data_IF_085073423279
#
_entry.id   IF_085073423279
#
_cell.length_a   1.000
_cell.length_b   1.000
_cell.length_c   1.000
_cell.angle_alpha   90.00
_cell.angle_beta   90.00
_cell.angle_gamma   90.00
#
_symmetry.space_group_name_H-M   'P 1'
#
loop_
_entity.id
_entity.type
_entity.pdbx_description
1 polymer ?
#
# COMPACT_ATOMS: atom_id res chain seq x y z
N UNK A 1 -0.40 20.77 -32.70
CA UNK A 1 -1.54 20.34 -31.25
C UNK A 1 -1.95 19.40 -32.55
N UNK A 2 -2.56 18.19 -32.58
CA UNK A 2 -2.82 16.96 -33.79
C UNK A 2 -4.81 16.92 -32.79
N UNK A 3 -5.54 16.49 -33.64
CA UNK A 3 -7.20 16.83 -33.54
C UNK A 3 -7.28 15.19 -32.56
N UNK A 4 -6.95 14.58 -32.07
CA UNK A 4 -6.51 13.30 -31.75
C UNK A 4 -6.84 13.42 -30.10
N UNK A 5 -6.46 14.74 -29.80
CA UNK A 5 -6.51 15.04 -28.10
C UNK A 5 -7.52 15.58 -27.44
N UNK A 6 -8.38 16.30 -28.09
CA UNK A 6 -9.90 16.64 -27.62
C UNK A 6 -10.48 15.43 -27.35
N UNK A 7 -10.28 13.91 -28.26
CA UNK A 7 -11.48 13.08 -28.24
C UNK A 7 -11.30 12.04 -26.90
N UNK A 8 -10.84 12.05 -25.96
CA UNK A 8 -10.66 11.46 -24.44
C UNK A 8 -11.72 12.10 -23.42
N UNK A 9 -12.17 13.68 -23.53
CA UNK A 9 -12.64 14.61 -22.57
C UNK A 9 -14.21 14.77 -22.89
N UNK A 10 -14.79 13.91 -23.64
CA UNK A 10 -16.30 14.43 -24.49
C UNK A 10 -17.09 13.09 -24.17
N UNK A 11 -16.23 12.12 -23.43
CA UNK A 11 -17.63 11.32 -23.19
C UNK A 11 -18.22 11.31 -21.75
N UNK A 12 -19.71 11.09 -21.98
CA UNK A 12 -20.64 11.14 -20.82
C UNK A 12 -20.23 10.67 -19.53
N UNK A 13 -20.10 11.19 -17.91
CA UNK A 13 -19.71 10.30 -16.98
C UNK A 13 -20.59 10.39 -15.86
N UNK A 14 -20.80 9.28 -14.95
CA UNK A 14 -22.10 9.36 -13.77
C UNK A 14 -20.95 9.55 -12.67
N UNK A 15 -21.36 10.75 -12.06
CA UNK A 15 -20.60 11.06 -10.76
C UNK A 15 -22.44 10.72 -9.61
N UNK A 16 -21.54 10.60 -8.39
CA UNK A 16 -22.64 10.55 -7.17
C UNK A 16 -21.93 11.35 -6.24
N UNK A 17 -22.66 12.30 -6.17
CA UNK A 17 -21.98 13.44 -4.63
C UNK A 17 -22.80 13.14 -3.47
N UNK A 18 -22.35 13.25 -2.85
CA UNK A 18 -22.96 13.17 -0.99
C UNK A 18 -22.90 14.60 -0.38
N UNK A 19 -23.97 14.79 -0.37
CA UNK A 19 -23.55 16.79 0.61
C UNK A 19 -24.38 16.02 1.59
N UNK A 20 -23.14 16.90 3.40
CA UNK A 20 -24.19 16.50 4.36
C UNK A 20 -23.68 18.18 4.99
N UNK A 21 -24.51 18.22 5.82
CA UNK A 21 -24.55 19.18 6.53
C UNK A 21 -25.99 19.66 6.66
N UNK A 22 -26.17 20.89 7.25
CA UNK A 22 -27.97 21.43 6.84
C UNK A 22 -28.42 21.94 5.40
N UNK A 23 -28.78 20.49 4.93
CA UNK A 23 -29.40 20.20 3.13
C UNK A 23 -30.28 19.30 3.22
N UNK A 24 -31.24 19.51 3.87
CA UNK A 24 -32.58 18.90 4.52
C UNK A 24 -33.69 20.03 4.95
N UNK A 25 -34.97 20.54 3.94
CA UNK A 25 -35.53 20.80 4.79
C UNK A 25 -35.42 22.55 4.25
N UNK A 26 -33.95 22.84 3.65
CA UNK A 26 -33.80 24.23 3.03
C UNK A 26 -33.93 24.63 1.52
N UNK A 27 -34.68 23.71 0.77
CA UNK A 27 -34.93 23.62 -0.58
C UNK A 27 -33.64 23.53 -1.47
N UNK A 28 -33.18 22.50 -1.04
CA UNK A 28 -31.34 22.04 -1.75
C UNK A 28 -31.88 21.60 -2.52
N UNK A 29 -32.57 20.14 -2.87
CA UNK A 29 -33.32 19.23 -3.45
C UNK A 29 -33.88 20.29 -5.27
N UNK A 30 -34.64 21.69 -4.97
CA UNK A 30 -35.04 22.27 -5.69
C UNK A 30 -33.64 22.81 -6.61
N UNK A 31 -32.80 23.47 -5.53
CA UNK A 31 -31.71 24.16 -6.20
C UNK A 31 -30.54 23.03 -6.85
N UNK A 32 -30.51 22.11 -6.95
CA UNK A 32 -29.96 20.79 -7.20
C UNK A 32 -30.21 20.78 -8.59
N UNK A 33 -31.78 20.73 -8.90
CA UNK A 33 -32.62 20.25 -10.01
C UNK A 33 -32.69 21.53 -10.71
N UNK A 34 -32.53 22.70 -10.76
CA UNK A 34 -32.30 24.30 -11.28
C UNK A 34 -30.83 24.00 -11.82
N UNK A 35 -30.01 24.24 -11.02
CA UNK A 35 -28.90 24.19 -11.27
C UNK A 35 -28.30 22.55 -12.25
N UNK A 36 -28.63 21.68 -12.23
CA UNK A 36 -28.38 20.64 -13.14
C UNK A 36 -28.99 21.01 -14.37
N UNK A 37 -30.33 21.30 -14.67
CA UNK A 37 -31.07 21.72 -15.42
C UNK A 37 -29.95 23.18 -16.31
N UNK A 38 -29.58 24.39 -15.49
CA UNK A 38 -29.33 25.22 -15.85
C UNK A 38 -27.64 24.40 -17.09
N UNK A 39 -27.25 23.45 -16.50
CA UNK A 39 -26.10 23.01 -17.22
C UNK A 39 -25.80 21.56 -18.15
N UNK A 40 -27.22 21.77 -18.38
CA UNK A 40 -27.43 20.26 -19.54
C UNK A 40 -27.09 18.61 -19.12
N UNK A 41 -26.89 18.81 -17.83
CA UNK A 41 -27.07 17.50 -16.71
C UNK A 41 -28.23 16.97 -16.62
N UNK A 42 -27.76 15.56 -16.76
CA UNK A 42 -29.52 14.77 -16.55
C UNK A 42 -28.79 13.80 -15.14
N UNK A 43 -29.50 13.49 -14.22
CA UNK A 43 -29.78 12.94 -12.82
C UNK A 43 -30.60 12.65 -12.28
N UNK A 44 -30.60 12.00 -10.84
CA UNK A 44 -31.09 12.05 -9.39
C UNK A 44 -30.88 13.07 -8.42
N UNK A 45 -31.92 13.48 -7.95
CA UNK A 45 -31.60 13.79 -6.39
C UNK A 45 -32.37 13.72 -5.35
N UNK A 46 -31.94 12.81 -4.40
CA UNK A 46 -32.98 12.31 -3.25
C UNK A 46 -32.33 13.00 -1.61
N UNK A 47 -33.16 12.78 -0.91
CA UNK A 47 -32.63 12.79 0.26
C UNK A 47 -33.21 11.73 1.17
N UNK A 48 -31.97 11.21 2.59
CA UNK A 48 -31.93 9.49 2.92
C UNK A 48 -31.50 10.65 4.54
N UNK A 49 -31.35 9.33 4.82
CA UNK A 49 -30.57 9.70 6.58
C UNK A 49 -29.36 10.35 6.94
N UNK A 50 -28.86 10.43 5.36
CA UNK A 50 -26.93 10.84 5.98
C UNK A 50 -27.06 12.53 5.08
N UNK A 51 -28.04 12.72 4.34
CA UNK A 51 -28.32 13.97 4.14
C UNK A 51 -28.86 14.32 2.37
N UNK A 52 -27.97 14.54 1.20
CA UNK A 52 -28.48 14.53 -0.01
C UNK A 52 -27.75 13.99 -0.80
N UNK A 53 -28.18 12.95 -1.48
CA UNK A 53 -27.19 11.86 -2.68
C UNK A 53 -27.80 12.53 -4.15
N UNK A 54 -26.65 13.13 -4.57
CA UNK A 54 -27.07 13.40 -6.00
C UNK A 54 -26.69 12.65 -6.95
N UNK A 55 -27.01 12.16 -7.92
CA UNK A 55 -26.12 11.68 -9.08
C UNK A 55 -26.60 12.37 -10.50
N UNK A 56 -25.37 12.36 -11.20
CA UNK A 56 -25.59 13.37 -12.19
C UNK A 56 -24.70 12.40 -13.25
N UNK A 57 -25.13 12.83 -14.48
CA UNK A 57 -24.76 11.93 -16.04
C UNK A 57 -24.69 13.33 -17.15
N UNK A 58 -23.24 13.88 -17.63
CA UNK A 58 -23.00 14.72 -18.37
C UNK A 58 -21.70 14.54 -18.78
N UNK A 59 -20.98 15.64 -19.19
CA UNK A 59 -19.90 16.29 -19.33
C UNK A 59 -19.14 16.19 -18.37
N UNK A 60 -17.61 15.91 -17.93
CA UNK A 60 -16.94 15.85 -16.86
C UNK A 60 -17.43 17.35 -16.12
N UNK A 61 -16.83 18.59 -17.20
CA UNK A 61 -16.66 19.89 -17.24
C UNK A 61 -17.91 20.67 -16.46
N UNK A 62 -19.34 20.10 -17.03
CA UNK A 62 -20.26 20.68 -16.85
C UNK A 62 -20.51 20.11 -15.26
N UNK A 63 -20.47 18.67 -15.09
CA UNK A 63 -20.37 18.28 -13.96
C UNK A 63 -19.52 19.02 -12.33
N UNK A 64 -18.26 19.71 -13.29
CA UNK A 64 -17.46 20.47 -11.62
C UNK A 64 -18.27 21.76 -12.26
N UNK A 65 -18.72 22.02 -13.27
CA UNK A 65 -19.48 23.94 -12.91
C UNK A 65 -20.56 23.54 -12.25
N UNK A 66 -21.46 22.15 -12.28
CA UNK A 66 -22.31 22.37 -11.11
C UNK A 66 -21.68 21.83 -9.79
N UNK A 67 -21.04 21.55 -9.47
CA UNK A 67 -20.33 21.38 -8.00
C UNK A 67 -19.74 22.90 -7.84
N UNK A 68 -19.09 23.60 -8.87
CA UNK A 68 -18.15 24.70 -8.36
C UNK A 68 -20.01 25.59 -7.88
N UNK A 69 -20.53 26.07 -8.55
CA UNK A 69 -22.07 26.82 -8.49
C UNK A 69 -22.60 26.59 -6.97
N UNK A 70 -22.83 24.71 -6.94
CA UNK A 70 -23.79 24.41 -5.31
C UNK A 70 -22.51 25.02 -3.99
N UNK A 71 -21.35 24.56 -4.31
CA UNK A 71 -20.62 25.37 -3.01
C UNK A 71 -20.80 26.91 -2.95
N UNK A 72 -20.48 27.72 -4.19
CA UNK A 72 -20.39 29.17 -3.83
C UNK A 72 -21.48 29.79 -3.52
N UNK A 73 -22.94 29.12 -4.91
CA UNK A 73 -24.51 29.55 -3.88
C UNK A 73 -25.73 29.05 -3.54
N UNK A 74 -24.65 27.95 -2.12
CA UNK A 74 -25.85 27.36 -1.60
C UNK A 74 -27.46 27.59 -1.24
N UNK A 75 -28.23 27.43 -1.50
CA UNK A 75 -29.81 27.58 -0.87
C UNK A 75 -29.35 28.79 0.07
N UNK A 76 -30.33 29.81 0.62
CA UNK A 76 -29.68 30.91 1.70
C UNK A 76 -29.76 30.37 3.03
N UNK A 77 -30.41 29.12 2.99
CA UNK A 77 -30.30 28.25 4.55
C UNK A 77 -29.97 27.03 4.48
N UNK A 78 -29.06 26.71 3.48
CA UNK A 78 -28.17 25.88 3.29
C UNK A 78 -26.90 25.93 3.99
N UNK A 79 -26.61 24.56 4.43
CA UNK A 79 -24.87 24.67 4.75
C UNK A 79 -24.21 23.46 4.43
N UNK A 80 -23.34 23.32 3.25
CA UNK A 80 -22.66 21.97 2.92
C UNK A 80 -21.75 21.74 3.85
N UNK A 81 -21.22 21.00 4.60
CA UNK A 81 -20.28 20.33 5.48
C UNK A 81 -19.51 19.50 4.86
N UNK A 82 -20.05 18.76 3.98
CA UNK A 82 -18.99 17.35 3.80
C UNK A 82 -19.39 17.40 1.69
N UNK A 83 -18.48 17.17 0.97
CA UNK A 83 -18.67 16.84 -0.37
C UNK A 83 -17.96 15.96 -1.00
N UNK A 84 -18.08 14.77 -0.84
CA UNK A 84 -17.43 13.40 -0.90
C UNK A 84 -17.14 13.68 -2.65
N UNK A 85 -16.22 14.04 -3.11
CA UNK A 85 -15.89 13.81 -4.46
C UNK A 85 -14.39 13.60 -4.71
N UNK A 86 -13.90 13.73 -3.78
CA UNK A 86 -12.06 13.64 -3.80
C UNK A 86 -11.92 12.29 -3.71
N UNK A 87 -12.81 11.33 -3.57
CA UNK A 87 -12.28 9.80 -3.18
C UNK A 87 -12.93 9.37 -4.87
N UNK A 88 -13.91 9.50 -5.37
CA UNK A 88 -14.77 9.11 -6.49
C UNK A 88 -13.55 9.83 -7.81
N UNK A 89 -12.86 10.65 -7.39
CA UNK A 89 -11.81 11.68 -8.55
C UNK A 89 -10.59 11.17 -8.21
N UNK A 90 -10.38 10.26 -7.40
CA UNK A 90 -9.02 9.30 -7.17
C UNK A 90 -9.30 7.94 -7.23
N UNK A 91 -10.31 7.63 -7.27
CA UNK A 91 -10.92 5.93 -7.48
C UNK A 91 -10.20 5.22 -6.34
N UNK A 92 -10.42 6.06 -4.70
CA UNK A 92 -9.97 5.58 -3.77
C UNK A 92 -11.15 5.48 -2.87
N UNK A 93 -12.10 4.00 -3.02
CA UNK A 93 -12.81 4.28 -2.43
C UNK A 93 -13.01 3.85 -0.82
N UNK A 94 -11.90 3.64 -0.55
CA UNK A 94 -11.45 2.39 1.28
C UNK A 94 -10.64 3.36 1.99
N UNK A 95 -9.79 3.33 1.41
CA UNK A 95 -7.98 3.33 1.81
C UNK A 95 -8.08 5.03 2.58
N UNK A 96 -7.59 4.64 3.73
CA UNK A 96 -7.85 6.07 4.62
C UNK A 96 -7.09 6.97 3.80
N UNK A 97 -7.72 8.33 4.43
CA UNK A 97 -6.64 9.88 3.80
C UNK A 97 -6.11 9.93 4.56
N UNK A 98 -4.89 11.00 4.63
CA UNK A 98 -3.80 11.07 5.81
C UNK A 98 -4.31 12.58 6.20
N UNK A 99 -4.21 12.95 7.24
CA UNK A 99 -4.54 14.78 7.77
C UNK A 99 -3.72 15.13 8.12
N UNK A 100 -3.60 16.55 8.03
CA UNK A 100 -2.42 17.59 8.55
C UNK A 100 -3.63 18.19 9.29
N UNK A 101 -3.07 18.57 10.16
CA UNK A 101 -3.54 20.06 11.69
C UNK A 101 -2.79 20.63 11.89
N UNK A 102 -3.22 21.95 12.56
CA UNK A 102 -2.30 22.97 13.04
C UNK A 102 -1.08 22.64 13.88
N UNK A 103 -1.55 22.17 14.58
CA UNK A 103 -1.05 21.68 16.19
C UNK A 103 -1.54 20.56 16.89
N UNK A 104 -0.99 19.87 18.17
CA UNK A 104 -1.64 18.68 18.58
C UNK A 104 -2.88 19.27 19.27
N UNK A 105 -3.41 20.69 19.35
CA UNK A 105 -4.66 20.93 20.26
C UNK A 105 -5.69 20.65 19.12
N UNK A 106 -5.68 20.67 18.22
CA UNK A 106 -6.74 20.33 17.06
C UNK A 106 -6.36 19.00 16.64
N UNK A 107 -5.57 18.14 17.04
CA UNK A 107 -5.72 16.82 16.46
C UNK A 107 -6.20 15.78 17.93
N UNK A 108 -6.12 16.86 19.16
CA UNK A 108 -6.46 16.38 20.52
C UNK A 108 -8.09 16.45 20.57
N UNK A 109 -8.50 16.86 19.75
CA UNK A 109 -10.25 17.15 19.51
C UNK A 109 -10.49 15.72 18.87
N UNK A 110 -9.73 15.04 17.89
CA UNK A 110 -10.66 13.76 17.63
C UNK A 110 -9.41 12.75 17.84
N UNK A 111 -8.29 12.76 18.54
CA UNK A 111 -7.48 11.72 19.26
C UNK A 111 -7.32 11.78 20.60
N UNK A 112 -7.15 10.78 21.04
CA UNK A 112 -6.67 10.94 22.35
C UNK A 112 -5.20 10.23 22.32
N UNK A 113 -4.11 11.37 22.90
CA UNK A 113 -2.74 11.42 22.40
C UNK A 113 -2.30 10.94 23.78
N UNK A 114 -1.29 9.84 23.83
CA UNK A 114 -0.34 9.48 24.28
C UNK A 114 0.92 10.49 24.74
N UNK A 115 1.93 10.16 25.66
CA UNK A 115 3.34 11.06 24.96
C UNK A 115 4.01 10.56 24.17
N UNK A 116 3.96 9.15 23.53
CA UNK A 116 4.93 8.85 22.51
C UNK A 116 4.38 9.11 21.16
N UNK A 117 2.97 9.43 21.18
CA UNK A 117 2.08 9.82 19.90
C UNK A 117 2.70 11.20 19.67
N UNK A 118 2.57 12.38 21.31
CA UNK A 118 2.64 13.82 20.86
C UNK A 118 4.04 13.65 20.41
N UNK A 119 5.10 12.99 20.54
CA UNK A 119 6.66 12.92 20.27
C UNK A 119 6.61 12.48 19.03
N UNK A 120 6.15 11.33 18.51
CA UNK A 120 6.25 11.14 16.91
C UNK A 120 5.46 12.44 16.03
N UNK A 121 5.04 12.90 16.80
CA UNK A 121 3.94 13.57 15.64
C UNK A 121 5.04 15.17 15.77
N UNK A 122 5.62 15.96 16.79
CA UNK A 122 6.12 16.23 16.65
C UNK A 122 7.77 16.27 16.23
N UNK A 123 8.19 15.02 15.84
CA UNK A 123 9.14 14.89 15.61
C UNK A 123 9.77 15.90 14.05
N UNK A 124 10.84 15.74 13.60
CA UNK A 124 11.55 16.94 12.43
C UNK A 124 11.29 15.81 11.68
N UNK A 125 11.25 15.16 11.57
CA UNK A 125 10.83 13.76 10.19
C UNK A 125 9.59 14.06 9.72
N UNK A 126 8.85 14.67 11.10
CA UNK A 126 7.03 15.51 10.76
C UNK A 126 6.02 14.06 9.88
N UNK A 127 6.58 12.62 10.38
CA UNK A 127 5.67 11.38 9.99
C UNK A 127 4.28 11.83 10.21
N UNK A 128 3.44 10.58 9.17
CA UNK A 128 1.87 10.86 9.28
C UNK A 128 2.47 9.56 10.72
N UNK A 129 1.27 10.16 11.85
CA UNK A 129 1.19 8.75 12.63
C UNK A 129 -0.33 8.05 12.61
N UNK A 130 -0.25 7.07 12.56
CA UNK A 130 -1.70 6.25 12.93
C UNK A 130 -1.94 6.42 14.68
N UNK A 131 -3.34 6.74 14.65
CA UNK A 131 -3.87 7.54 16.10
C UNK A 131 -4.96 6.21 16.52
N UNK A 132 -5.28 5.93 16.91
CA UNK A 132 -5.97 4.48 17.24
C UNK A 132 -7.26 5.22 18.35
N UNK A 133 -7.09 5.75 19.63
CA UNK A 133 -8.04 6.34 20.62
C UNK A 133 -9.03 7.73 20.04
N UNK A 134 -10.47 7.23 20.15
CA UNK A 134 -11.08 8.33 19.75
C UNK A 134 -10.83 9.95 20.32
N UNK A 135 -11.17 10.82 20.13
CA UNK A 135 -11.15 11.95 20.84
C UNK A 135 -12.57 12.72 21.39
N UNK A 136 -12.82 13.53 21.59
CA UNK A 136 -14.52 14.10 21.86
C UNK A 136 -14.90 14.52 20.20
N UNK A 137 -14.48 14.68 19.56
CA UNK A 137 -15.07 14.66 18.24
C UNK A 137 -14.81 13.95 17.33
N UNK A 138 -15.88 13.90 16.10
CA UNK A 138 -15.02 12.63 14.79
C UNK A 138 -15.67 13.18 13.91
N UNK A 139 -14.37 12.93 13.15
CA UNK A 139 -14.83 13.18 11.36
C UNK A 139 -15.86 12.26 10.71
N UNK A 140 -15.90 12.33 9.23
CA UNK A 140 -16.65 12.33 8.51
C UNK A 140 -16.33 10.52 8.48
N UNK A 141 -17.02 10.10 8.44
CA UNK A 141 -16.82 8.16 7.75
C UNK A 141 -15.71 8.04 6.74
N UNK A 142 -16.04 9.52 5.87
CA UNK A 142 -15.52 9.11 4.99
C UNK A 142 -13.79 9.06 4.35
N UNK A 143 -13.44 9.95 5.60
CA UNK A 143 -12.16 10.51 5.91
C UNK A 143 -10.80 8.57 5.85
N UNK A 144 -11.84 7.40 6.86
CA UNK A 144 -11.48 6.32 7.57
C UNK A 144 -11.84 5.28 7.03
N UNK A 145 -12.97 4.82 6.45
CA UNK A 145 -13.81 4.00 6.42
C UNK A 145 -13.74 2.79 7.22
N UNK A 146 -14.92 2.27 7.55
CA UNK A 146 -14.03 1.13 8.53
C UNK A 146 -12.62 1.14 9.27
N UNK A 147 -12.01 2.20 9.77
CA UNK A 147 -10.84 2.18 10.22
C UNK A 147 -10.91 3.06 11.62
N UNK A 148 -10.43 2.05 12.83
CA UNK A 148 -10.50 2.63 13.89
C UNK A 148 -9.47 3.84 13.78
N UNK A 149 -8.34 4.32 13.41
CA UNK A 149 -7.33 4.71 13.05
C UNK A 149 -7.23 6.06 12.18
N UNK A 150 -6.43 7.01 12.73
CA UNK A 150 -6.78 8.21 11.77
C UNK A 150 -5.37 8.60 11.58
N UNK A 151 -5.05 8.68 10.41
CA UNK A 151 -3.30 9.20 10.19
C UNK A 151 -3.60 10.44 9.95
N UNK A 152 -2.60 11.21 11.49
CA UNK A 152 -2.36 12.54 11.97
C UNK A 152 -0.70 12.88 11.42
N UNK A 153 -0.76 13.79 10.71
CA UNK A 153 0.94 14.74 10.62
C UNK A 153 0.91 16.39 11.06
N UNK A 154 1.69 16.99 11.60
CA UNK A 154 1.74 18.54 11.57
C UNK A 154 2.35 19.16 10.56
N UNK A 155 2.16 20.47 10.50
CA UNK A 155 3.00 21.25 9.20
C UNK A 155 4.36 21.07 9.50
N UNK A 156 5.11 20.45 8.30
CA UNK A 156 6.24 20.54 8.68
C UNK A 156 7.21 21.75 7.25
N UNK A 157 6.78 22.16 6.54
CA UNK A 157 7.17 22.98 5.80
C UNK A 157 6.65 24.66 5.65
N UNK A 158 7.22 25.62 5.42
CA UNK A 158 6.75 26.87 5.91
C UNK A 158 5.17 27.03 5.21
N UNK A 159 5.08 26.66 4.18
CA UNK A 159 4.10 26.69 3.44
C UNK A 159 2.55 26.13 4.24
N UNK A 160 3.32 25.06 4.59
CA UNK A 160 2.07 24.24 5.33
C UNK A 160 1.71 24.81 6.75
N UNK A 161 2.78 25.76 7.21
CA UNK A 161 2.73 27.16 8.81
C UNK A 161 1.72 27.44 8.28
N UNK A 162 2.02 27.87 7.18
CA UNK A 162 0.96 29.25 6.66
C UNK A 162 -0.11 29.00 5.71
N UNK A 163 -0.39 27.76 5.69
CA UNK A 163 -1.80 27.33 5.15
C UNK A 163 -2.14 26.84 6.42
N UNK A 164 -1.90 26.11 7.49
CA UNK A 164 -2.81 25.14 8.42
C UNK A 164 -3.07 26.45 9.67
N UNK A 165 -2.46 27.36 9.79
CA UNK A 165 -2.75 28.57 10.68
C UNK A 165 -4.62 29.22 10.18
N UNK A 166 -4.75 28.83 9.21
CA UNK A 166 -6.19 29.11 8.51
C UNK A 166 -7.68 28.33 9.17
N UNK A 167 -6.79 27.08 9.45
CA UNK A 167 -7.84 26.25 9.47
C UNK A 167 -7.45 25.42 11.25
N UNK A 168 -9.19 26.05 12.08
CA UNK A 168 -9.43 25.25 13.46
C UNK A 168 -9.75 23.87 12.55
N UNK A 169 -9.69 23.06 11.72
CA UNK A 169 -9.69 21.99 11.31
C UNK A 169 -8.72 21.14 10.45
N UNK A 170 -8.81 19.81 10.71
CA UNK A 170 -7.81 18.52 9.90
C UNK A 170 -8.21 18.85 8.54
N UNK A 171 -7.06 19.27 7.57
CA UNK A 171 -7.16 19.25 5.75
C UNK A 171 -6.70 17.49 5.69
N UNK A 172 -7.48 17.18 4.46
CA UNK A 172 -6.89 16.04 4.09
C UNK A 172 -5.10 16.52 3.18
N UNK A 173 -4.57 15.40 4.01
CA UNK A 173 -3.47 15.62 3.08
C UNK A 173 -2.83 14.38 2.71
N UNK A 174 -3.13 14.14 1.01
CA UNK A 174 -2.80 12.87 0.73
C UNK A 174 -1.92 13.06 -0.74
N UNK A 175 -1.40 11.95 -0.91
CA UNK A 175 -0.23 11.46 -2.53
C UNK A 175 -0.84 12.50 -3.06
N UNK A 176 -0.29 13.02 -4.14
CA UNK A 176 -0.71 13.79 -5.25
C UNK A 176 -0.84 12.86 -6.47
N UNK A 177 -0.98 11.81 -6.64
CA UNK A 177 -1.23 10.87 -8.01
C UNK A 177 -2.92 10.15 -8.12
N UNK A 178 -2.96 9.77 -9.33
CA UNK A 178 -4.43 8.48 -9.16
C UNK A 178 -3.67 7.45 -8.46
N UNK A 179 -4.67 6.14 -8.12
CA UNK A 179 -4.42 5.18 -7.66
C UNK A 179 -3.34 4.29 -8.70
N UNK A 180 -2.23 3.74 -7.36
CA UNK A 180 -1.30 2.87 -8.13
C UNK A 180 -0.45 3.92 -8.35
N UNK A 181 -0.05 4.88 -8.86
CA UNK A 181 1.03 5.53 -9.45
C UNK A 181 1.66 6.39 -8.97
N UNK A 182 3.48 6.74 -8.89
CA UNK A 182 4.23 7.53 -8.26
C UNK A 182 3.69 8.61 -8.23
N UNK A 183 3.67 9.57 -7.02
CA UNK A 183 3.63 10.94 -6.97
C UNK A 183 4.25 11.53 -8.10
N UNK A 184 3.63 13.24 -8.30
CA UNK A 184 3.98 13.86 -9.47
C UNK A 184 4.99 14.67 -9.07
N UNK A 185 6.30 14.80 -9.56
CA UNK A 185 7.51 16.29 -8.85
C UNK A 185 7.35 17.19 -9.79
N UNK A 186 6.82 17.17 -11.08
CA UNK A 186 7.01 18.12 -12.00
C UNK A 186 5.40 18.56 -12.26
N UNK A 187 5.52 20.22 -12.30
CA UNK A 187 4.48 21.12 -12.37
C UNK A 187 3.98 20.97 -13.80
N UNK A 188 4.21 20.65 -14.82
CA UNK A 188 3.20 20.26 -16.26
C UNK A 188 2.66 19.17 -15.79
N UNK A 189 3.41 17.89 -15.47
CA UNK A 189 2.92 16.79 -14.65
C UNK A 189 1.94 16.50 -14.07
N UNK A 190 1.56 17.37 -12.75
CA UNK A 190 0.92 17.33 -12.21
C UNK A 190 -0.59 18.06 -12.81
N UNK A 191 -0.03 19.10 -13.31
CA UNK A 191 -1.55 19.41 -13.92
C UNK A 191 -1.87 18.94 -14.87
N UNK A 192 -1.15 17.99 -15.63
CA UNK A 192 -2.54 17.07 -16.78
C UNK A 192 -2.60 15.67 -16.28
N UNK A 193 -2.11 15.42 -15.24
CA UNK A 193 -2.21 13.91 -14.64
C UNK A 193 -3.50 14.31 -13.48
N UNK A 194 -3.43 15.43 -12.88
CA UNK A 194 -4.38 15.91 -11.81
C UNK A 194 -5.47 16.93 -11.97
N UNK A 195 -5.33 17.42 -13.08
CA UNK A 195 -6.70 18.34 -13.76
C UNK A 195 -7.99 17.89 -13.49
N UNK A 196 -8.14 16.46 -13.98
CA UNK A 196 -9.27 15.85 -13.42
C UNK A 196 -9.80 15.23 -11.89
N UNK A 197 -9.07 15.96 -11.13
CA UNK A 197 -8.59 15.50 -9.55
C UNK A 197 -9.14 16.65 -9.00
N UNK A 198 -7.84 17.85 -9.11
CA UNK A 198 -8.03 18.89 -8.05
C UNK A 198 -8.81 20.10 -9.02
N UNK A 199 -9.11 20.69 -7.91
CA UNK A 199 -10.38 21.85 -8.59
C UNK A 199 -9.40 23.17 -8.50
N UNK A 200 -7.87 23.34 -8.18
CA UNK A 200 -7.11 24.19 -7.77
C UNK A 200 -5.65 23.70 -8.00
N UNK A 201 -4.68 24.28 -8.29
CA UNK A 201 -3.33 23.69 -8.39
C UNK A 201 -2.63 24.95 -7.42
N UNK A 202 -1.51 24.88 -6.38
CA UNK A 202 -0.81 25.79 -5.46
C UNK A 202 0.60 24.93 -5.53
N UNK A 203 1.24 25.44 -6.95
CA UNK A 203 3.04 25.48 -7.73
C UNK A 203 3.78 26.12 -6.97
N UNK A 204 5.15 25.80 -7.13
CA UNK A 204 6.23 26.51 -6.89
C UNK A 204 7.22 26.19 -7.79
N UNK A 205 8.45 27.21 -8.44
CA UNK A 205 9.38 26.99 -9.09
C UNK A 205 10.62 26.45 -8.14
N UNK A 206 10.76 26.05 -7.19
CA UNK A 206 11.65 25.14 -6.86
C UNK A 206 11.21 23.88 -7.12
N UNK A 207 12.14 23.13 -8.44
CA UNK A 207 12.08 21.95 -8.36
C UNK A 207 12.16 20.95 -7.47
N UNK A 208 11.45 19.91 -7.57
CA UNK A 208 11.22 18.64 -6.85
C UNK A 208 12.48 17.60 -7.73
N UNK A 209 13.60 17.19 -7.08
CA UNK A 209 14.30 16.41 -8.07
C UNK A 209 13.83 14.52 -7.43
N UNK A 210 13.68 14.85 -6.31
CA UNK A 210 13.67 13.16 -5.57
C UNK A 210 12.22 13.19 -4.98
N UNK A 211 11.62 12.16 -5.58
CA UNK A 211 10.05 11.75 -5.16
C UNK A 211 10.27 11.13 -3.51
N UNK A 212 9.82 11.33 -2.96
CA UNK A 212 9.40 10.78 -1.40
C UNK A 212 8.29 10.92 -1.09
N UNK A 213 7.77 10.13 -0.68
CA UNK A 213 6.22 9.76 0.15
C UNK A 213 6.44 10.23 1.05
N UNK A 214 5.25 10.96 2.51
CA UNK A 214 4.83 11.06 3.57
C UNK A 214 5.47 9.67 3.99
N UNK A 215 6.42 9.64 5.31
CA UNK A 215 6.33 8.42 6.25
C UNK A 215 5.21 8.18 6.85
N UNK A 216 4.69 6.76 7.49
CA UNK A 216 3.89 6.76 8.28
C UNK A 216 3.96 5.90 9.34
N UNK A 217 3.73 6.35 10.86
CA UNK A 217 4.35 5.22 11.57
C UNK A 217 3.26 4.91 12.04
N UNK A 218 3.41 3.71 12.93
CA UNK A 218 2.11 3.36 14.36
C UNK A 218 2.87 3.07 15.63
N UNK A 219 2.04 3.58 16.58
CA UNK A 219 2.59 2.55 17.75
C UNK A 219 2.34 1.15 17.92
N UNK A 220 3.49 0.33 17.91
CA UNK A 220 3.72 -1.38 18.18
C UNK A 220 4.08 -1.58 19.71
N UNK A 221 3.37 -1.84 20.60
CA UNK A 221 3.48 -1.99 22.07
C UNK A 221 4.56 -0.88 22.48
N UNK A 222 3.57 0.29 22.50
CA UNK A 222 4.09 1.80 22.82
C UNK A 222 5.32 2.43 22.29
N UNK A 223 6.19 1.49 21.31
CA UNK A 223 7.24 2.21 20.57
C UNK A 223 6.80 2.72 18.89
N UNK A 224 6.95 3.35 18.30
CA UNK A 224 6.66 4.13 17.16
C UNK A 224 7.64 3.32 16.03
N UNK A 225 6.94 2.76 15.19
CA UNK A 225 7.07 1.65 14.59
C UNK A 225 7.16 1.99 13.01
N UNK A 226 7.69 1.91 11.99
CA UNK A 226 7.14 2.25 10.37
C UNK A 226 6.62 1.79 9.70
N UNK A 227 5.31 1.90 9.38
CA UNK A 227 3.98 1.34 8.20
C UNK A 227 4.97 1.18 6.83
N UNK A 228 5.78 2.71 6.65
CA UNK A 228 6.43 3.15 5.33
C UNK A 228 7.62 4.46 6.36
N UNK A 229 8.65 3.92 5.45
CA UNK A 229 10.11 4.54 5.50
C UNK A 229 10.05 5.02 4.68
N UNK A 230 10.02 6.53 4.72
CA UNK A 230 10.34 7.77 3.73
C UNK A 230 10.68 9.31 4.33
N UNK A 231 9.74 10.42 3.73
CA UNK A 231 10.12 11.80 3.83
C UNK A 231 10.97 11.03 5.76
N UNK A 232 11.80 12.25 5.77
CA UNK A 232 12.32 12.20 6.98
C UNK A 232 12.96 11.07 7.86
N UNK A 233 13.55 10.39 6.85
CA UNK A 233 14.19 8.86 7.36
C UNK A 233 15.09 8.59 6.33
N UNK A 234 14.66 8.33 5.06
CA UNK A 234 14.98 8.25 4.18
C UNK A 234 15.90 9.05 3.13
N UNK A 235 17.61 9.02 3.10
CA UNK A 235 18.24 8.17 3.14
C UNK A 235 18.73 7.77 3.89
N UNK A 236 18.47 8.42 4.95
CA UNK A 236 19.72 8.13 5.92
C UNK A 236 19.81 6.55 6.48
N UNK A 237 21.80 6.49 6.30
CA UNK A 237 21.87 5.28 6.64
C UNK A 237 21.54 4.52 8.09
N UNK A 238 21.50 3.15 8.12
CA UNK A 238 21.52 2.14 9.39
C UNK A 238 22.65 2.00 9.81
N UNK A 239 23.34 1.80 10.74
CA UNK A 239 24.56 0.75 11.12
C UNK A 239 24.18 -0.28 10.60
N UNK A 240 25.26 -1.35 10.20
CA UNK A 240 25.26 -2.76 10.18
C UNK A 240 25.29 -3.30 11.40
N UNK A 241 24.96 -4.42 11.80
CA UNK A 241 25.13 -5.42 13.14
C UNK A 241 26.38 -5.46 13.48
N UNK A 242 26.80 -5.52 14.72
CA UNK A 242 28.42 -6.36 14.92
C UNK A 242 28.92 -7.91 14.37
N UNK A 243 30.31 -7.52 13.81
CA UNK A 243 29.90 -8.91 12.78
C UNK A 243 29.82 -8.75 11.50
N UNK A 244 29.53 -7.53 10.85
CA UNK A 244 28.94 -7.67 9.26
C UNK A 244 29.44 -6.04 9.08
N UNK A 245 29.99 -5.33 9.80
CA UNK A 245 30.63 -4.15 9.31
C UNK A 245 31.85 -4.12 8.08
N UNK A 246 32.49 -5.17 8.02
CA UNK A 246 33.54 -4.90 6.77
C UNK A 246 32.94 -6.02 5.59
N UNK A 247 31.23 -5.95 5.84
CA UNK A 247 30.52 -6.62 4.22
C UNK A 247 31.11 -5.92 3.14
N UNK A 248 31.47 -6.59 1.71
CA UNK A 248 31.41 -5.67 1.00
C UNK A 248 29.92 -4.74 0.16
N UNK A 249 30.74 -3.74 -0.47
CA UNK A 249 29.52 -3.15 -1.46
C UNK A 249 28.59 -4.30 -2.01
N UNK A 250 27.49 -3.95 -1.53
CA UNK A 250 26.43 -4.74 -1.94
C UNK A 250 24.85 -4.20 -2.25
N UNK A 251 24.07 -4.59 -3.44
CA UNK A 251 23.01 -4.06 -3.77
C UNK A 251 21.86 -5.22 -3.32
N UNK A 252 21.01 -4.90 -2.54
CA UNK A 252 19.61 -5.32 -2.33
C UNK A 252 18.28 -5.14 -2.53
N UNK A 253 17.67 -6.07 -3.74
CA UNK A 253 16.71 -5.45 -4.51
C UNK A 253 15.20 -5.15 -3.63
N UNK A 254 15.29 -6.42 -2.59
CA UNK A 254 13.87 -6.28 -1.98
C UNK A 254 12.84 -6.81 -2.88
N UNK A 255 11.79 -7.26 -2.61
CA UNK A 255 10.69 -7.76 -2.78
C UNK A 255 9.79 -6.93 -4.00
N UNK A 256 8.64 -7.14 -4.78
CA UNK A 256 7.90 -6.70 -5.64
C UNK A 256 7.02 -5.89 -4.71
N UNK A 257 6.28 -6.12 -3.81
CA UNK A 257 4.88 -5.13 -3.26
C UNK A 257 5.84 -4.19 -2.00
N UNK A 258 5.20 -3.35 -2.23
CA UNK A 258 6.04 -2.13 -1.34
C UNK A 258 7.50 -1.75 -1.08
N UNK A 259 8.05 -1.67 -2.31
CA UNK A 259 9.12 -2.36 -2.93
C UNK A 259 10.17 -0.98 -1.65
N UNK A 260 11.25 -1.26 -1.38
CA UNK A 260 12.89 -0.36 -1.12
C UNK A 260 13.81 -1.37 -1.84
N UNK A 261 14.82 -0.85 -2.58
CA UNK A 261 16.16 -1.36 -2.30
C UNK A 261 17.14 -0.38 -1.36
N UNK A 262 18.26 -1.74 -0.97
CA UNK A 262 19.45 -0.96 -0.22
C UNK A 262 20.58 -1.46 -0.52
N UNK A 263 21.35 -0.09 -0.36
CA UNK A 263 22.99 0.07 -0.62
C UNK A 263 23.56 -0.09 0.60
N UNK A 264 24.20 -1.31 0.82
CA UNK A 264 25.65 -1.72 1.90
C UNK A 264 26.73 -0.93 0.98
N UNK A 265 27.37 -0.54 2.24
CA UNK A 265 28.63 0.22 2.14
C UNK A 265 29.25 0.68 3.44
N UNK A 266 30.64 0.27 4.02
CA UNK A 266 31.26 1.12 4.75
C UNK A 266 30.74 0.59 6.06
N UNK A 267 30.17 -0.68 6.65
CA UNK A 267 29.06 -1.25 7.53
C UNK A 267 28.16 -0.11 7.92
N UNK A 268 27.40 0.37 6.37
CA UNK A 268 26.44 0.69 6.39
C UNK A 268 25.00 0.12 5.53
N UNK A 269 23.98 0.47 5.82
CA UNK A 269 22.68 0.21 4.85
C UNK A 269 22.14 1.31 4.62
N UNK A 270 21.97 1.78 3.17
CA UNK A 270 21.17 3.06 2.91
C UNK A 270 20.32 1.94 2.47
N UNK A 271 18.66 2.73 2.92
CA UNK A 271 17.89 2.09 2.47
C UNK A 271 16.79 3.51 1.06
N UNK A 272 16.22 3.20 0.19
CA UNK A 272 15.64 3.95 -0.44
C UNK A 272 14.54 4.40 0.53
N UNK A 273 13.80 5.34 -0.40
CA UNK A 273 12.41 5.66 0.11
C UNK A 273 11.42 4.98 -0.40
N UNK A 274 10.05 4.46 -0.17
CA UNK A 274 9.11 3.39 -0.59
C UNK A 274 8.75 3.75 -1.73
N UNK A 275 9.09 2.93 -2.49
CA UNK A 275 8.94 2.86 -4.29
C UNK A 275 7.39 2.37 -4.45
N UNK A 276 6.88 1.50 -4.10
CA UNK A 276 5.70 0.85 -4.63
C UNK A 276 5.45 -0.61 -4.77
N UNK A 277 4.61 -0.70 -6.05
CA UNK A 277 4.14 -1.84 -6.24
C UNK A 277 4.77 -2.13 -7.97
N UNK A 278 6.28 -2.81 -7.77
CA UNK A 278 7.05 -2.86 -8.94
C UNK A 278 5.97 -3.29 -10.33
N UNK A 279 5.23 -3.93 -10.13
CA UNK A 279 4.05 -4.57 -11.36
C UNK A 279 3.79 -3.12 -11.93
N UNK A 280 3.52 -2.24 -12.04
CA UNK A 280 2.82 -1.21 -12.57
C UNK A 280 4.17 -0.29 -12.67
N UNK A 281 4.16 -0.67 -14.69
CA UNK A 281 4.76 0.20 -15.50
C UNK A 281 5.45 1.32 -14.88
N UNK A 282 4.65 2.69 -14.03
CA UNK A 282 5.02 4.14 -14.17
C UNK A 282 6.03 3.77 -12.68
N UNK A 283 5.84 2.89 -11.91
CA UNK A 283 6.66 2.90 -10.76
C UNK A 283 7.72 2.18 -11.23
N UNK A 284 7.60 1.53 -11.96
CA UNK A 284 9.19 0.42 -12.38
C UNK A 284 9.82 1.20 -13.06
N UNK A 285 9.76 2.28 -14.08
CA UNK A 285 10.31 3.68 -14.52
C UNK A 285 11.03 4.24 -12.95
N UNK A 286 10.07 4.73 -12.11
CA UNK A 286 10.88 5.20 -10.91
C UNK A 286 11.70 4.81 -10.42
N UNK A 287 11.32 2.93 -10.04
CA UNK A 287 12.46 2.10 -9.12
C UNK A 287 13.77 2.60 -9.93
N UNK A 288 13.67 2.24 -11.34
CA UNK A 288 15.05 2.36 -12.32
C UNK A 288 16.04 3.26 -11.94
N UNK A 289 15.12 4.98 -12.23
CA UNK A 289 15.59 6.10 -12.20
C UNK A 289 16.26 6.31 -10.41
N UNK A 290 15.40 5.83 -9.55
CA UNK A 290 15.88 5.95 -8.06
C UNK A 290 17.13 5.17 -8.00
N UNK A 291 17.39 3.93 -8.20
CA UNK A 291 18.32 2.89 -8.45
C UNK A 291 19.55 3.89 -8.89
N UNK A 292 19.34 4.32 -10.29
CA UNK A 292 20.48 4.66 -10.61
C UNK A 292 21.19 5.54 -9.99
N UNK A 293 20.37 6.86 -9.63
CA UNK A 293 20.50 8.08 -8.88
C UNK A 293 20.70 8.01 -7.58
N UNK A 294 20.44 6.45 -6.64
CA UNK A 294 20.97 6.63 -5.48
C UNK A 294 22.79 6.03 -5.22
N UNK A 295 23.04 5.07 -6.44
CA UNK A 295 24.21 4.46 -6.60
C UNK A 295 24.88 5.55 -7.33
N UNK A 296 24.74 6.70 -8.07
CA UNK A 296 25.60 8.01 -8.39
C UNK A 296 25.28 8.94 -6.96
N UNK A 297 24.90 9.14 -6.35
CA UNK A 297 24.49 10.01 -4.76
C UNK A 297 25.16 9.44 -4.28
N UNK A 298 25.40 8.40 -3.45
CA UNK A 298 26.34 7.53 -3.11
C UNK A 298 27.80 7.01 -3.37
N UNK A 299 28.26 7.52 -4.66
CA UNK A 299 29.13 6.55 -5.65
C UNK A 299 29.35 5.15 -5.29
N UNK A 300 27.94 4.72 -5.30
CA UNK A 300 28.18 3.33 -4.57
C UNK A 300 27.87 2.07 -6.26
N UNK A 301 29.25 0.98 -6.11
CA UNK A 301 29.05 0.28 -7.22
C UNK A 301 29.23 -1.16 -6.26
N UNK A 302 27.92 -1.75 -6.18
CA UNK A 302 28.24 -2.83 -5.78
C UNK A 302 29.16 -4.35 -6.50
N UNK A 303 29.42 -4.99 -5.58
CA UNK A 303 30.16 -6.00 -5.51
C UNK A 303 29.33 -7.38 -5.25
N UNK A 304 28.30 -7.39 -5.34
CA UNK A 304 27.47 -8.61 -5.50
C UNK A 304 25.60 -7.60 -5.29
N UNK A 305 24.89 -8.46 -5.57
CA UNK A 305 23.54 -7.98 -5.54
C UNK A 305 23.21 -9.30 -4.93
N UNK A 306 22.08 -8.78 -4.05
CA UNK A 306 20.78 -9.66 -3.28
C UNK A 306 19.96 -9.40 -3.94
N UNK A 307 18.75 -10.69 -4.25
CA UNK A 307 17.09 -10.26 -4.40
C UNK A 307 16.50 -11.76 -3.85
N UNK A 308 15.11 -11.43 -3.74
CA UNK A 308 14.13 -12.50 -3.55
C UNK A 308 14.28 -13.45 -4.29
N UNK A 309 14.17 -14.83 -3.71
CA UNK A 309 13.80 -16.07 -3.81
C UNK A 309 12.19 -16.32 -5.26
N UNK A 310 11.83 -15.22 -5.24
CA UNK A 310 10.89 -15.60 -6.22
C UNK A 310 11.22 -15.12 -7.46
N UNK A 311 10.76 -16.52 -8.29
CA UNK A 311 11.33 -16.39 -9.54
C UNK A 311 10.32 -15.68 -10.79
N UNK A 312 9.19 -15.03 -10.26
CA UNK A 312 8.37 -14.16 -10.90
C UNK A 312 8.76 -12.71 -10.59
N UNK A 313 9.05 -11.95 -9.91
CA UNK A 313 9.47 -10.61 -9.14
C UNK A 313 10.56 -10.30 -10.25
N UNK A 314 10.17 -8.85 -10.78
CA UNK A 314 10.40 -7.68 -11.68
C UNK A 314 12.08 -7.18 -11.13
N UNK A 315 12.20 -7.20 -10.08
CA UNK A 315 13.29 -6.99 -8.52
C UNK A 315 14.24 -8.41 -9.20
N UNK A 316 13.96 -8.80 -8.74
CA UNK A 316 14.72 -10.19 -8.87
C UNK A 316 15.19 -10.71 -10.32
N UNK A 317 14.51 -10.85 -11.25
CA UNK A 317 14.56 -10.89 -12.80
C UNK A 317 15.79 -9.97 -13.06
N UNK A 318 15.29 -8.53 -12.73
CA UNK A 318 16.30 -7.52 -12.91
C UNK A 318 17.85 -7.89 -12.44
N UNK A 319 18.32 -8.25 -10.71
CA UNK A 319 18.95 -8.21 -10.45
C UNK A 319 19.76 -9.61 -10.93
N UNK A 320 19.00 -10.69 -11.59
CA UNK A 320 19.88 -11.32 -12.44
C UNK A 320 20.56 -11.49 -13.51
N UNK A 321 19.86 -10.61 -14.52
CA UNK A 321 20.30 -9.91 -15.40
C UNK A 321 21.89 -9.15 -15.59
N UNK A 322 21.43 -8.45 -14.67
CA UNK A 322 22.48 -7.50 -14.07
C UNK A 322 23.51 -8.16 -13.68
N UNK A 323 23.75 -8.85 -12.27
CA UNK A 323 24.79 -9.99 -11.92
C UNK A 323 25.28 -10.68 -12.84
N UNK A 324 24.40 -11.24 -13.87
CA UNK A 324 25.22 -11.65 -15.32
C UNK A 324 25.93 -11.01 -15.94
N UNK A 325 25.38 -9.59 -16.46
CA UNK A 325 25.92 -8.78 -17.39
C UNK A 325 27.28 -8.15 -16.51
N UNK A 326 27.20 -7.62 -15.30
CA UNK A 326 28.49 -7.46 -14.62
C UNK A 326 29.17 -8.34 -13.95
N UNK A 327 29.27 -9.63 -14.34
CA UNK A 327 30.09 -10.76 -13.99
C UNK A 327 29.94 -10.38 -12.17
N UNK A 328 28.95 -9.73 -11.14
CA UNK A 328 28.53 -10.30 -10.09
C UNK A 328 27.99 -11.54 -9.50
N UNK A 329 28.89 -11.74 -8.16
CA UNK A 329 27.75 -12.76 -7.47
C UNK A 329 26.04 -12.36 -7.09
N UNK A 330 25.84 -12.94 -7.37
CA UNK A 330 24.24 -12.97 -7.24
C UNK A 330 23.77 -14.26 -5.71
N UNK A 331 23.42 -13.50 -4.71
CA UNK A 331 22.93 -13.62 -3.53
C UNK A 331 21.32 -13.84 -3.76
N UNK A 332 20.55 -15.05 -3.15
CA UNK A 332 19.65 -15.53 -3.71
C UNK A 332 18.75 -15.83 -2.13
N UNK A 333 17.76 -14.66 -1.43
CA UNK A 333 17.38 -14.70 -0.42
C UNK A 333 16.02 -15.02 0.02
N UNK A 334 16.08 -15.45 1.02
CA UNK A 334 14.13 -16.35 1.44
C UNK A 334 13.37 -15.25 1.76
N UNK A 335 11.94 -14.57 1.31
CA UNK A 335 11.61 -13.73 1.73
C UNK A 335 11.61 -13.85 3.48
N UNK A 336 10.56 -15.13 3.69
CA UNK A 336 10.59 -14.88 5.36
C UNK A 336 12.18 -14.85 6.15
N UNK A 337 12.79 -15.32 5.77
CA UNK A 337 14.34 -15.18 6.44
C UNK A 337 14.90 -13.93 6.46
N UNK A 338 14.78 -13.00 4.86
CA UNK A 338 15.00 -11.75 5.03
C UNK A 338 14.15 -11.05 6.16
N UNK A 339 12.57 -11.04 6.62
CA UNK A 339 12.20 -10.53 7.37
C UNK A 339 12.84 -10.87 8.90
N UNK A 340 13.01 -12.03 9.12
CA UNK A 340 13.63 -12.56 10.50
C UNK A 340 15.16 -11.42 10.48
N UNK A 341 16.07 -11.61 9.69
CA UNK A 341 17.02 -10.80 9.54
C UNK A 341 16.88 -9.47 9.68
N UNK A 342 15.64 -8.58 8.92
CA UNK A 342 15.42 -7.41 8.78
C UNK A 342 15.64 -6.65 10.32
N UNK A 343 14.66 -8.00 10.99
CA UNK A 343 14.12 -7.89 12.43
C UNK A 343 15.66 -7.60 13.46
N UNK A 344 16.51 -8.74 13.28
CA UNK A 344 17.51 -8.66 14.45
C UNK A 344 18.73 -7.48 13.87
N UNK A 345 18.45 -7.51 12.39
CA UNK A 345 19.10 -6.45 12.26
C UNK A 345 18.97 -4.59 12.80
N UNK A 346 18.01 -4.54 12.84
CA UNK A 346 16.88 -2.93 13.30
C UNK A 346 17.59 -2.86 15.07
N UNK A 347 17.57 -4.26 15.56
CA UNK A 347 17.60 -4.87 16.42
C UNK A 347 19.25 -4.86 17.16
N UNK A 348 20.51 -4.34 16.35
CA UNK A 348 22.23 -4.75 16.30
C UNK A 348 21.71 -6.21 16.71
N UNK A 349 21.54 -6.98 16.75
CA UNK A 349 21.62 -8.51 16.93
C UNK A 349 23.29 -8.99 16.21
N UNK A 350 24.05 -9.06 17.21
CA UNK A 350 25.38 -9.39 16.87
C UNK A 350 25.64 -11.24 15.57
N UNK A 351 26.24 -10.93 14.58
CA UNK A 351 26.24 -11.74 13.14
C UNK A 351 26.81 -13.05 13.73
N UNK A 352 27.39 -12.94 15.05
CA UNK A 352 27.34 -14.36 16.14
C UNK A 352 26.83 -15.02 16.91
N UNK A 353 25.87 -14.26 17.49
CA UNK A 353 25.10 -14.42 18.44
C UNK A 353 24.63 -15.42 18.48
N UNK A 354 23.97 -16.16 17.44
CA UNK A 354 23.56 -17.85 17.29
C UNK A 354 21.97 -17.33 16.82
N UNK A 355 21.34 -19.06 16.34
CA UNK A 355 19.87 -18.80 16.22
C UNK A 355 19.50 -18.07 17.00
N UNK A 356 17.68 -17.31 15.91
CA UNK A 356 16.79 -16.49 16.85
C UNK A 356 15.36 -17.51 16.35
N UNK A 357 14.45 -17.35 17.50
CA UNK A 357 13.01 -17.76 17.02
C UNK A 357 12.49 -16.70 16.52
N UNK A 358 12.62 -16.87 14.99
CA UNK A 358 11.13 -16.08 14.39
C UNK A 358 9.96 -16.32 14.12
N UNK A 359 9.13 -15.24 14.25
CA UNK A 359 7.39 -15.71 14.14
C UNK A 359 7.35 -14.65 12.70
N UNK A 360 6.91 -15.23 11.56
CA UNK A 360 7.45 -14.48 10.18
C UNK A 360 5.44 -14.37 9.37
N UNK A 361 4.56 -13.30 9.72
CA UNK A 361 3.46 -13.09 9.56
C UNK A 361 2.94 -12.50 8.80
N UNK A 362 3.02 -13.17 7.47
CA UNK A 362 2.72 -11.79 6.10
C UNK A 362 1.59 -12.63 5.09
N UNK A 363 1.35 -11.58 3.87
CA UNK A 363 0.49 -12.89 3.05
C UNK A 363 0.75 -13.93 2.98
N UNK A 364 1.52 -13.13 1.39
CA UNK A 364 2.66 -14.81 0.95
C UNK A 364 3.55 -14.16 0.24
N UNK A 365 4.60 -15.16 0.82
CA UNK A 365 5.87 -14.82 0.28
C UNK A 365 6.52 -16.37 -0.30
N UNK A 366 7.14 -16.21 -0.97
CA UNK A 366 7.75 -17.88 -2.08
C UNK A 366 8.71 -18.44 -1.26
N UNK A 367 7.99 -19.56 -0.88
CA UNK A 367 8.74 -20.89 -0.23
C UNK A 367 9.33 -22.30 -1.05
N UNK A 368 10.44 -22.40 -0.12
CA UNK A 368 11.93 -22.99 -0.80
C UNK A 368 10.69 -23.95 -1.74
N UNK A 369 9.79 -24.63 -1.25
CA UNK A 369 9.03 -26.21 -1.54
C UNK A 369 8.30 -25.88 -2.64
N UNK A 370 8.56 -23.99 -3.13
CA UNK A 370 7.30 -23.86 -4.32
C UNK A 370 6.15 -23.58 -3.80
N UNK A 371 5.74 -23.76 -2.48
CA UNK A 371 4.75 -23.47 -2.06
C UNK A 371 4.06 -21.69 -1.76
N UNK A 372 3.35 -21.23 -0.99
CA UNK A 372 3.34 -19.94 -0.67
C UNK A 372 3.07 -19.92 1.19
N UNK A 373 4.23 -19.03 1.74
CA UNK A 373 4.68 -18.90 2.97
C UNK A 373 3.99 -17.47 3.23
N UNK A 374 3.72 -17.63 4.83
CA UNK A 374 2.84 -16.80 5.28
C UNK A 374 2.52 -16.28 6.87
N UNK A 375 2.81 -17.95 7.39
CA UNK A 375 2.78 -17.80 8.47
C UNK A 375 3.20 -18.82 9.29
N UNK A 376 5.10 -18.59 9.16
CA UNK A 376 5.77 -19.41 9.74
C UNK A 376 6.76 -19.52 11.17
N UNK A 377 6.97 -20.36 11.76
CA UNK A 377 8.22 -19.86 12.64
C UNK A 377 8.88 -20.53 12.12
N UNK A 378 10.31 -20.00 12.40
CA UNK A 378 11.49 -19.89 11.72
C UNK A 378 12.59 -20.20 12.93
N UNK A 379 13.80 -20.83 13.05
CA UNK A 379 15.20 -20.58 14.00
C UNK A 379 16.15 -19.96 12.53
N UNK A 380 16.89 -19.32 13.17
CA UNK A 380 18.16 -19.11 12.02
C UNK A 380 18.59 -17.65 12.56
N UNK A 381 19.56 -17.32 12.15
CA UNK A 381 20.60 -16.47 12.07
C UNK A 381 20.51 -15.53 10.52
N UNK A 382 21.90 -14.79 10.76
CA UNK A 382 21.94 -14.04 9.09
C UNK A 382 22.12 -15.20 7.97
N UNK A 383 22.84 -16.05 8.18
CA UNK A 383 23.09 -17.19 7.09
C UNK A 383 22.66 -17.63 7.01
N UNK A 384 21.55 -18.81 8.02
CA UNK A 384 20.65 -19.73 7.59
C UNK A 384 19.65 -19.98 8.66
N UNK A 385 18.65 -21.31 8.07
CA UNK A 385 17.02 -20.61 8.68
C UNK A 385 16.78 -22.39 8.57
N UNK A 386 15.92 -22.46 9.92
CA UNK A 386 15.13 -23.68 9.85
C UNK A 386 13.80 -23.32 10.20
N UNK A 387 12.71 -23.94 9.34
CA UNK A 387 11.05 -23.61 9.55
C UNK A 387 11.14 -24.80 10.53
N UNK A 388 10.77 -24.17 11.75
CA UNK A 388 9.97 -25.17 12.54
C UNK A 388 8.67 -25.47 13.18
N UNK A 389 7.64 -25.16 12.50
CA UNK A 389 6.28 -24.47 12.39
C UNK A 389 5.90 -23.66 11.64
N UNK A 390 4.43 -23.86 11.00
CA UNK A 390 3.45 -23.11 10.15
C UNK A 390 2.11 -23.40 9.86
N UNK A 391 1.33 -22.18 9.72
CA UNK A 391 -0.15 -22.16 9.53
C UNK A 391 -0.03 -23.41 8.69
N UNK A 392 -1.24 -24.31 8.42
CA UNK A 392 -1.97 -25.53 8.05
C UNK A 392 -2.28 -24.56 6.81
N UNK A 393 -1.61 -25.26 5.40
CA UNK A 393 -1.70 -24.58 4.10
C UNK A 393 -2.86 -24.50 3.68
N UNK A 394 -3.61 -23.83 2.94
CA UNK A 394 -4.90 -24.23 2.65
C UNK A 394 -5.02 -23.75 0.60
N UNK A 395 -5.83 -24.07 0.30
CA UNK A 395 -6.06 -23.79 -1.48
C UNK A 395 -6.41 -22.13 -1.45
N UNK A 396 -5.64 -21.72 -2.67
CA UNK A 396 -5.92 -20.44 -2.35
C UNK A 396 -6.69 -20.36 -4.13
N UNK A 397 -8.01 -20.37 -4.02
CA UNK A 397 -9.50 -20.50 -5.33
C UNK A 397 -8.83 -18.86 -6.13
N UNK A 398 -7.88 -19.21 -7.45
CA UNK A 398 -7.84 -18.40 -8.38
C UNK A 398 -6.97 -17.33 -7.80
N UNK A 399 -5.89 -17.73 -7.17
CA UNK A 399 -4.99 -17.12 -6.61
C UNK A 399 -4.85 -15.82 -6.05
N UNK A 400 -4.16 -15.01 -7.05
CA UNK A 400 -4.31 -13.56 -6.65
C UNK A 400 -6.04 -13.04 -6.65
N UNK A 401 -6.67 -13.60 -7.29
CA UNK A 401 -8.31 -13.05 -6.77
C UNK A 401 -8.66 -13.43 -5.15
N UNK A 402 -8.27 -14.95 -4.70
CA UNK A 402 -8.25 -15.30 -3.51
C UNK A 402 -7.96 -13.95 -2.04
N UNK A 403 -7.15 -12.51 -2.69
CA UNK A 403 -6.55 -11.37 -2.03
C UNK A 403 -7.63 -10.41 -1.94
N UNK A 404 -8.57 -10.43 -3.39
CA UNK A 404 -9.62 -9.50 -3.82
C UNK A 404 -10.86 -10.09 -3.60
N UNK A 405 -10.86 -11.18 -3.66
CA UNK A 405 -12.29 -11.71 -2.63
C UNK A 405 -12.07 -12.66 -1.56
N UNK A 406 -12.01 -11.89 -0.27
CA UNK A 406 -11.93 -13.07 0.70
C UNK A 406 -12.47 -13.73 1.18
N UNK A 407 -13.68 -13.95 0.50
CA UNK A 407 -15.04 -15.23 0.17
C UNK A 407 -14.25 -16.46 -0.27
N UNK A 408 -13.34 -16.39 -0.79
CA UNK A 408 -12.73 -17.31 -1.74
C UNK A 408 -11.74 -18.53 -0.57
N UNK A 409 -11.03 -17.60 0.31
CA UNK A 409 -10.41 -18.21 1.20
C UNK A 409 -11.46 -18.58 2.45
N UNK A 410 -11.99 -18.38 3.01
CA UNK A 410 -13.06 -18.70 3.96
C UNK A 410 -14.31 -19.94 3.22
N UNK A 411 -14.61 -19.85 2.38
CA UNK A 411 -15.31 -21.03 1.19
C UNK A 411 -14.41 -22.56 0.99
N UNK A 412 -12.88 -22.14 0.92
CA UNK A 412 -11.66 -23.53 0.95
C UNK A 412 -11.62 -23.23 2.27
N UNK A 413 -11.46 -22.82 3.74
CA UNK A 413 -11.20 -23.53 4.38
C UNK A 413 -12.39 -24.07 5.12
N UNK A 414 -13.60 -23.99 4.93
CA UNK A 414 -15.00 -24.32 5.33
C UNK A 414 -15.00 -25.57 4.48
N UNK A 415 -15.24 -25.35 3.25
CA UNK A 415 -15.23 -26.80 2.70
C UNK A 415 -14.27 -27.97 2.75
N UNK A 416 -13.36 -27.48 2.95
CA UNK A 416 -11.87 -28.43 3.18
C UNK A 416 -12.17 -29.50 4.36
N UNK A 417 -12.80 -28.36 6.01
CA UNK A 417 -12.90 -28.95 6.85
C UNK A 417 -14.23 -30.03 6.88
N UNK A 418 -15.35 -29.47 6.28
CA UNK A 418 -16.56 -29.48 6.92
C UNK A 418 -16.53 -31.44 5.86
N UNK A 419 -16.12 -31.11 4.61
CA UNK A 419 -16.05 -31.92 3.87
C UNK A 419 -14.79 -33.58 4.22
N UNK A 420 -13.57 -33.14 5.04
CA UNK A 420 -12.95 -34.02 5.51
C UNK A 420 -14.09 -34.61 6.99
N UNK A 421 -14.88 -33.81 7.53
CA UNK A 421 -15.78 -34.83 9.17
C UNK A 421 -16.95 -34.95 7.91
N UNK A 422 -17.38 -34.66 6.94
CA UNK A 422 -18.73 -35.72 6.92
C UNK A 422 -18.19 -36.57 5.91
N UNK A 423 -16.82 -36.90 5.51
CA UNK A 423 -16.62 -37.85 5.06
C UNK A 423 -15.87 -39.15 5.91
N UNK A 424 -15.24 -39.02 6.89
CA UNK A 424 -14.85 -39.64 8.21
C UNK A 424 -16.21 -40.14 8.59
N UNK A 425 -17.43 -39.34 9.19
CA UNK A 425 -18.67 -39.81 9.65
C UNK A 425 -19.18 -40.93 8.91
N UNK A 426 -18.98 -40.60 7.46
CA UNK A 426 -19.46 -41.78 6.58
C UNK A 426 -18.46 -42.66 6.70
N UNK A 427 -17.38 -43.48 7.60
CA UNK A 427 -16.19 -44.13 7.67
C UNK A 427 -15.55 -44.21 6.92
N UNK A 428 -15.53 -43.32 5.50
CA UNK A 428 -14.70 -43.52 4.31
C UNK A 428 -12.91 -42.71 5.10
N UNK A 429 -12.36 -43.37 4.66
CA UNK A 429 -10.57 -43.06 5.07
C UNK A 429 -10.51 -41.67 4.30
N UNK A 430 -9.88 -40.46 5.25
CA UNK A 430 -9.87 -39.26 4.06
C UNK A 430 -7.98 -39.32 3.92
N UNK A 431 -7.63 -39.42 3.10
CA UNK A 431 -6.34 -39.32 2.82
C UNK A 431 -5.72 -37.82 2.49
N UNK A 432 -4.80 -37.02 2.90
CA UNK A 432 -4.70 -35.60 2.27
C UNK A 432 -3.33 -35.92 1.93
N UNK A 433 -3.01 -35.45 0.64
CA UNK A 433 -1.66 -34.94 0.08
C UNK A 433 -0.83 -34.48 1.43
N UNK A 434 0.13 -34.73 1.64
CA UNK A 434 1.04 -34.19 2.29
C UNK A 434 3.07 -33.93 1.49
N UNK A 435 3.29 -35.17 1.02
CA UNK A 435 4.69 -35.07 0.33
C UNK A 435 4.90 -34.10 -1.44
N UNK A 436 3.56 -34.46 -2.28
CA UNK A 436 3.58 -34.20 -3.18
C UNK A 436 2.62 -32.91 -3.35
N UNK A 437 2.24 -32.53 -3.96
CA UNK A 437 1.51 -31.34 -4.34
C UNK A 437 -0.17 -31.76 -4.55
N UNK A 438 -1.73 -31.75 -4.41
CA UNK A 438 -2.32 -31.95 -4.96
C UNK A 438 -2.83 -31.36 -6.18
N UNK A 439 -2.01 -30.54 -6.90
CA UNK A 439 -2.41 -29.83 -8.30
C UNK A 439 -1.57 -30.45 -9.33
N UNK A 440 -1.45 -30.22 -10.47
CA UNK A 440 -0.47 -30.84 -11.75
C UNK A 440 0.62 -31.56 -10.93
N UNK A 441 1.66 -30.93 -10.03
CA UNK A 441 2.83 -31.28 -9.49
C UNK A 441 2.64 -32.93 -8.79
N UNK A 442 1.49 -33.47 -8.97
CA UNK A 442 1.11 -34.88 -7.93
C UNK A 442 1.26 -35.85 -8.94
N UNK A 443 0.89 -35.66 -10.15
CA UNK A 443 -0.05 -36.48 -11.58
C UNK A 443 1.35 -37.18 -11.64
N UNK A 444 2.19 -37.26 -12.06
CA UNK A 444 3.65 -37.57 -12.37
C UNK A 444 3.22 -39.32 -11.32
N UNK A 445 3.51 -39.10 -10.21
CA UNK A 445 3.44 -40.04 -9.26
C UNK A 445 2.10 -40.85 -9.18
N UNK A 446 0.77 -40.20 -9.63
CA UNK A 446 -0.12 -41.05 -9.92
C UNK A 446 -0.27 -41.75 -11.16
N UNK A 447 0.39 -41.43 -12.18
CA UNK A 447 0.89 -41.55 -13.31
C UNK A 447 1.69 -43.19 -13.17
N UNK A 448 2.71 -43.24 -13.07
CA UNK A 448 3.58 -43.78 -12.68
C UNK A 448 2.96 -45.01 -11.43
N UNK A 449 2.21 -44.93 -10.16
CA UNK A 449 1.75 -45.81 -9.79
C UNK A 449 0.55 -46.95 -10.48
N UNK A 450 -0.38 -45.92 -11.34
CA UNK A 450 -1.96 -46.67 -12.21
C UNK A 450 -0.61 -47.40 -13.18
N UNK A 451 -0.09 -46.91 -14.57
CA UNK A 451 1.15 -47.74 -14.61
C UNK A 451 1.43 -48.89 -14.71
N UNK A 452 2.51 -48.86 -13.74
CA UNK A 452 2.95 -49.97 -12.63
C UNK A 452 1.49 -50.98 -12.04
N UNK A 453 0.87 -50.46 -11.71
CA UNK A 453 -0.19 -51.42 -11.33
C UNK A 453 -1.09 -52.31 -12.67
N UNK A 454 -1.36 -51.23 -13.64
CA UNK A 454 -2.06 -52.14 -15.05
C UNK A 454 -0.96 -53.18 -15.26
N UNK A 455 0.56 -52.96 -15.30
CA UNK A 455 1.33 -53.80 -16.29
C UNK A 455 1.41 -54.77 -15.35
N UNK A 456 1.38 -54.72 -14.23
CA UNK A 456 1.29 -56.14 -12.81
C UNK A 456 -0.22 -57.32 -13.11
N UNK A 457 -0.78 -56.55 -13.69
CA UNK A 457 -1.95 -57.04 -13.64
C UNK A 457 -2.05 -58.42 -15.21
N UNK A 458 -1.46 -57.66 -16.09
CA UNK A 458 -1.12 -58.05 -17.19
C UNK A 458 -0.14 -59.18 -17.38
N UNK A 459 0.73 -59.69 -16.32
CA UNK A 459 1.55 -60.48 -15.99
C UNK A 459 1.24 -61.62 -14.94
N UNK A 460 -0.11 -61.49 -14.56
CA UNK A 460 -0.83 -62.44 -13.69
C UNK A 460 -1.91 -62.96 -14.71
#
# INVERSE_FOLDING_TARGET
>A
MNALSRLATDQPTTWRIRVRGIVQGVGFRPAVWRLARTLGLSGEVLNDGDGVAIRLHGLAAEIDDFMTRLRRDPPPLARIDTLETLRQRKRRPRKPLALMARDLEVIARYRTLSTTEQRALEDRAAPIVLLEHPGPEQLPEAVAPGSGALGFMLPHSPLHHLLARHFDTPLVFTSGNASGRPQCTDNDEALARLGAIADAFLLHDRAIVNRVDDSVLRLIDGTPAPLRRARGFAPTPLPLPPGLEDAPPLLALGGELKNTFCLLREGQATLSQHIGDLEQADTWRDWQDQLERFARLFAHRPQAIAIDGHPGYRSSAWGRDRATREGLPLITVQHHHAHLAACLAEHGVPADAGPSLGIVLDGIGHGEDGSGWGGELLVGDYRDFRRIARLRPAALPGGAQAMREPWRNLAARLLAEQLCERLRAADLQVLIHRQVPANDGGLALGQACIAAARLREQRR
#
